data_IF_027121193329
#
_entry.id   IF_027121193329
#
_cell.length_a   1.000
_cell.length_b   1.000
_cell.length_c   1.000
_cell.angle_alpha   90.00
_cell.angle_beta   90.00
_cell.angle_gamma   90.00
#
_symmetry.space_group_name_H-M   'P 1'
#
loop_
_entity.id
_entity.type
_entity.pdbx_description
1 polymer ?
#
# COMPACT_ATOMS: atom_id res chain seq x y z
N UNK A 1 -44.53 -16.20 -2.27
CA UNK A 1 -43.62 -15.19 -3.46
C UNK A 1 -42.30 -14.26 -2.65
N UNK A 2 -41.74 -14.70 -2.16
CA UNK A 2 -40.94 -14.12 -1.03
C UNK A 2 -39.96 -12.91 -2.17
N UNK A 3 -40.26 -11.86 -1.16
CA UNK A 3 -39.03 -10.89 -1.89
C UNK A 3 -37.62 -11.37 -1.44
N UNK A 4 -36.90 -11.70 -1.98
CA UNK A 4 -35.33 -12.09 -1.82
C UNK A 4 -34.75 -10.96 -1.50
N UNK A 5 -34.67 -10.29 -0.50
CA UNK A 5 -34.33 -8.79 -0.14
C UNK A 5 -32.41 -9.11 -0.66
N UNK A 6 -32.09 -8.71 -1.56
CA UNK A 6 -30.45 -8.66 -1.83
C UNK A 6 -30.07 -7.96 -0.81
N UNK A 7 -29.32 -8.53 0.14
CA UNK A 7 -28.52 -8.03 1.53
C UNK A 7 -27.46 -7.67 0.38
N UNK A 8 -27.21 -6.77 0.00
CA UNK A 8 -25.43 -5.75 -0.67
C UNK A 8 -24.50 -6.64 0.61
N UNK A 9 -23.85 -7.31 -0.72
CA UNK A 9 -22.81 -8.34 0.11
C UNK A 9 -22.03 -6.93 0.16
N UNK A 10 -21.26 -6.75 1.41
CA UNK A 10 -20.22 -6.21 1.51
C UNK A 10 -19.03 -6.04 0.03
N UNK A 11 -18.15 -4.82 -0.38
CA UNK A 11 -17.47 -4.89 -1.63
C UNK A 11 -16.41 -5.56 -1.35
N UNK A 12 -15.75 -6.27 -2.30
CA UNK A 12 -14.56 -6.94 -2.64
C UNK A 12 -13.76 -5.61 -1.93
N UNK A 13 -12.51 -5.82 -0.78
CA UNK A 13 -11.57 -4.76 -1.04
C UNK A 13 -10.29 -5.55 -1.21
N UNK A 14 -9.11 -4.62 -2.00
CA UNK A 14 -7.82 -4.71 -2.00
C UNK A 14 -6.95 -3.65 -1.88
N UNK A 15 -6.27 -3.57 -0.86
CA UNK A 15 -5.19 -2.81 -0.15
C UNK A 15 -4.01 -2.81 -0.65
N UNK A 16 -3.99 -1.48 -1.71
CA UNK A 16 -2.31 -1.59 -1.57
C UNK A 16 -1.58 -0.97 -0.69
N UNK A 17 -0.24 -1.46 -0.17
CA UNK A 17 0.26 -1.02 0.99
C UNK A 17 1.64 -0.36 0.75
N UNK A 18 1.91 0.53 1.16
CA UNK A 18 2.82 1.55 1.37
C UNK A 18 4.23 1.00 2.66
N UNK A 19 5.15 1.56 2.23
CA UNK A 19 6.15 1.24 2.70
C UNK A 19 6.33 1.74 4.36
N UNK A 20 5.41 3.07 4.60
CA UNK A 20 4.95 3.23 5.96
C UNK A 20 4.20 2.31 6.92
N UNK A 21 3.21 1.40 6.20
CA UNK A 21 2.67 0.32 6.91
C UNK A 21 3.64 -0.79 7.18
N UNK A 22 4.12 -1.39 6.10
CA UNK A 22 5.59 -1.91 6.29
C UNK A 22 6.08 -2.02 7.69
N UNK A 23 6.77 -0.54 7.79
CA UNK A 23 7.65 -0.20 8.79
C UNK A 23 7.39 -0.52 9.86
N UNK A 24 5.88 -0.48 10.22
CA UNK A 24 5.10 -0.04 11.91
C UNK A 24 4.94 -1.96 11.34
N UNK A 25 4.50 -2.65 10.51
CA UNK A 25 4.25 -4.09 10.78
C UNK A 25 5.31 -4.87 10.83
N UNK A 26 7.06 -4.30 10.42
CA UNK A 26 8.11 -5.23 11.07
C UNK A 26 8.67 -4.29 12.26
N UNK A 27 8.04 -3.72 12.64
CA UNK A 27 8.82 -2.98 13.49
C UNK A 27 10.45 -2.17 13.35
N UNK A 28 10.33 -1.80 12.63
CA UNK A 28 11.72 -1.59 11.56
C UNK A 28 12.54 -0.68 12.73
N UNK A 29 13.45 -0.13 13.53
CA UNK A 29 13.93 0.40 14.19
C UNK A 29 13.91 2.05 14.07
N UNK A 30 13.70 2.77 14.67
CA UNK A 30 14.22 4.04 14.01
C UNK A 30 13.03 4.79 13.51
N UNK A 31 11.74 3.61 12.83
CA UNK A 31 11.05 3.66 11.71
C UNK A 31 10.03 3.47 12.07
N UNK A 32 9.21 3.00 13.15
CA UNK A 32 8.13 2.52 13.94
C UNK A 32 7.73 3.61 14.75
N UNK A 33 6.42 3.52 15.63
CA UNK A 33 6.47 3.50 16.59
C UNK A 33 5.21 2.69 17.31
N UNK A 34 5.27 2.58 18.78
CA UNK A 34 4.60 1.37 19.18
C UNK A 34 3.08 1.67 18.97
N UNK A 35 2.50 2.64 19.36
CA UNK A 35 1.28 2.88 18.95
C UNK A 35 0.53 2.55 17.45
N UNK A 36 1.02 3.19 17.14
CA UNK A 36 1.19 2.81 15.19
C UNK A 36 1.24 1.38 14.53
N UNK A 37 2.21 0.70 15.26
CA UNK A 37 2.52 -0.61 14.95
C UNK A 37 1.52 -1.35 15.61
N UNK A 38 1.44 -1.48 16.68
CA UNK A 38 -0.33 -1.91 17.42
C UNK A 38 -1.15 -1.68 16.43
N UNK A 39 -2.23 -0.47 16.03
CA UNK A 39 -3.32 -0.67 15.78
C UNK A 39 -2.69 -1.07 14.27
N UNK A 40 -1.82 -0.82 13.36
CA UNK A 40 -1.71 -1.80 11.60
C UNK A 40 -1.26 -3.11 11.73
N UNK A 41 -0.66 -4.12 13.22
CA UNK A 41 -0.79 -4.74 13.31
C UNK A 41 -2.04 -5.83 13.67
N UNK A 42 -3.79 -5.05 14.21
CA UNK A 42 -4.61 -5.80 14.52
C UNK A 42 -5.53 -5.49 13.33
N UNK A 43 -5.24 -4.37 12.24
CA UNK A 43 -6.01 -3.89 11.27
C UNK A 43 -5.29 -5.26 10.19
N UNK A 44 -4.21 -5.80 10.22
CA UNK A 44 -3.39 -6.69 9.18
C UNK A 44 -4.29 -7.91 9.88
N UNK A 45 -4.03 -8.30 10.70
CA UNK A 45 -5.48 -9.51 11.88
C UNK A 45 -6.86 -9.71 11.28
N UNK A 46 -7.46 -8.59 11.72
CA UNK A 46 -9.01 -8.48 10.50
C UNK A 46 -9.17 -8.62 9.86
N UNK A 47 -8.47 -7.76 8.71
CA UNK A 47 -8.14 -8.09 7.07
C UNK A 47 -7.75 -9.65 6.94
N UNK A 48 -7.04 -10.16 7.09
CA UNK A 48 -6.61 -12.09 6.78
C UNK A 48 -7.96 -12.44 7.23
N UNK A 49 -8.43 -12.50 7.85
CA UNK A 49 -9.33 -13.34 8.19
C UNK A 49 -10.67 -12.96 7.09
N UNK A 50 -10.56 -12.08 5.85
CA UNK A 50 -11.61 -12.01 5.09
C UNK A 50 -11.06 -11.74 3.51
N UNK A 51 -11.70 -11.82 2.94
CA UNK A 51 -11.53 -12.36 1.57
C UNK A 51 -10.83 -11.22 0.75
N UNK A 52 -9.98 -10.01 1.42
CA UNK A 52 -9.81 -9.33 0.94
C UNK A 52 -8.21 -9.61 0.26
N UNK A 53 -7.46 -8.40 -1.10
CA UNK A 53 -6.09 -8.48 -1.09
C UNK A 53 -5.81 -7.63 -0.47
N UNK A 54 -4.85 -8.04 -0.32
CA UNK A 54 -3.08 -7.03 -0.23
C UNK A 54 -2.45 -7.51 -1.17
N UNK A 55 -1.99 -6.22 -1.77
CA UNK A 55 -0.93 -5.71 -3.11
C UNK A 55 0.20 -5.07 -2.30
N UNK A 56 1.58 -5.62 -2.19
CA UNK A 56 2.65 -4.65 -2.03
C UNK A 56 3.14 -4.38 -3.25
N UNK A 57 3.42 -3.39 -4.07
CA UNK A 57 4.40 -2.75 -5.03
C UNK A 57 5.51 -3.04 -4.66
N UNK A 58 6.57 -3.45 -5.60
CA UNK A 58 7.76 -3.99 -4.83
C UNK A 58 8.96 -2.64 -4.77
N UNK A 59 8.75 -1.36 -5.54
CA UNK A 59 9.44 -0.29 -4.95
C UNK A 59 9.30 -0.16 -3.37
N UNK A 60 7.78 -0.36 -2.85
CA UNK A 60 7.76 -0.44 -1.12
C UNK A 60 9.26 -1.22 -0.28
N UNK A 61 9.07 -2.17 -1.10
CA UNK A 61 9.91 -4.02 -0.60
C UNK A 61 11.35 -3.03 -0.73
N UNK A 62 12.10 -2.23 -1.92
CA UNK A 62 13.10 -1.53 -1.74
C UNK A 62 13.35 -0.70 -0.67
N UNK A 63 12.48 0.29 -0.61
CA UNK A 63 12.55 1.33 0.40
C UNK A 63 12.21 0.37 1.95
N UNK A 64 11.62 -0.16 1.92
CA UNK A 64 11.74 -1.03 3.04
C UNK A 64 13.30 -1.90 3.46
N UNK A 65 14.05 -2.26 2.64
CA UNK A 65 15.29 -2.70 2.80
C UNK A 65 16.17 -1.57 2.89
N UNK A 66 15.95 -0.46 2.41
CA UNK A 66 16.99 0.66 2.68
C UNK A 66 16.37 1.26 4.02
N UNK A 67 15.46 1.17 4.92
CA UNK A 67 15.37 1.67 6.16
C UNK A 67 15.76 0.46 7.09
N UNK A 68 15.90 -0.89 6.58
CA UNK A 68 16.57 -1.75 7.46
C UNK A 68 18.13 -2.27 7.10
N UNK A 69 18.63 -1.42 6.59
CA UNK A 69 20.06 -1.29 6.36
C UNK A 69 20.43 -0.14 7.18
N UNK A 70 19.88 1.21 7.33
CA UNK A 70 19.80 1.85 8.40
C UNK A 70 19.89 1.70 9.78
N UNK A 71 18.89 0.58 9.97
CA UNK A 71 19.10 0.10 11.52
C UNK A 71 20.42 -0.03 12.00
N UNK A 72 20.57 0.31 13.46
CA UNK A 72 21.99 0.55 14.08
C UNK A 72 22.73 -0.87 14.58
N UNK A 73 21.76 -1.81 15.53
CA UNK A 73 22.32 -3.26 15.50
C UNK A 73 22.01 -3.77 13.96
N UNK A 74 23.21 -4.79 14.28
CA UNK A 74 23.97 -5.49 13.56
C UNK A 74 22.87 -6.74 13.34
N UNK A 75 22.56 -7.72 14.65
CA UNK A 75 21.98 -8.60 14.88
C UNK A 75 20.31 -8.29 14.38
N UNK A 76 20.06 -7.13 15.20
CA UNK A 76 18.56 -6.65 14.60
C UNK A 76 18.58 -6.41 12.65
N UNK A 77 19.45 -5.93 12.11
CA UNK A 77 19.13 -6.28 10.66
C UNK A 77 19.19 -7.03 9.96
N UNK A 78 20.01 -8.01 10.61
CA UNK A 78 20.18 -9.74 10.05
C UNK A 78 18.78 -10.25 10.65
N UNK A 79 18.52 -10.11 11.49
CA UNK A 79 16.74 -10.29 12.23
C UNK A 79 15.77 -10.12 10.93
N UNK A 80 15.14 -8.62 10.85
CA UNK A 80 14.49 -8.33 10.41
C UNK A 80 14.61 -8.35 8.87
N UNK A 81 15.84 -8.41 7.83
CA UNK A 81 16.50 -8.98 6.27
C UNK A 81 15.12 -10.35 6.24
N UNK A 82 16.17 -11.00 7.56
CA UNK A 82 15.74 -12.49 7.45
C UNK A 82 13.71 -12.79 7.66
N UNK A 83 13.41 -12.24 8.49
CA UNK A 83 11.60 -12.27 8.44
C UNK A 83 11.36 -11.77 7.21
N UNK A 84 11.43 -10.52 6.99
CA UNK A 84 11.09 -10.05 5.68
C UNK A 84 11.38 -10.97 4.35
N UNK A 85 12.21 -11.83 4.26
CA UNK A 85 12.93 -12.46 3.58
C UNK A 85 12.35 -13.95 3.10
N UNK A 86 11.72 -14.35 4.53
CA UNK A 86 10.99 -15.51 5.04
C UNK A 86 9.14 -15.05 4.87
N UNK A 87 9.05 -13.84 4.68
CA UNK A 87 7.07 -13.56 4.28
C UNK A 87 7.30 -12.97 2.99
N UNK A 88 8.46 -12.62 2.37
CA UNK A 88 8.03 -12.45 1.09
C UNK A 88 8.37 -13.59 -0.25
N UNK A 89 9.18 -14.68 0.34
CA UNK A 89 9.13 -16.36 0.29
C UNK A 89 7.40 -17.02 0.01
N UNK A 90 7.16 -17.20 1.28
CA UNK A 90 5.65 -17.12 1.64
C UNK A 90 4.69 -16.59 0.46
N UNK A 91 4.63 -15.06 0.85
CA UNK A 91 4.21 -14.14 -0.17
C UNK A 91 4.15 -14.82 -2.16
N UNK A 92 5.55 -15.22 -2.32
CA UNK A 92 5.58 -15.55 -3.96
C UNK A 92 5.43 -17.34 -3.59
N UNK A 93 5.30 -17.98 -3.20
CA UNK A 93 5.02 -19.02 -3.32
C UNK A 93 3.38 -19.74 -2.91
N UNK A 94 2.34 -18.99 -2.52
CA UNK A 94 1.66 -19.07 -1.95
C UNK A 94 0.54 -18.08 -1.66
N UNK A 95 0.86 -16.61 -2.64
CA UNK A 95 0.26 -15.76 -2.49
C UNK A 95 -0.24 -15.59 -1.53
N UNK A 96 0.41 -15.78 -0.39
CA UNK A 96 -0.65 -15.19 0.80
C UNK A 96 1.01 -14.85 1.78
N UNK A 97 0.84 -13.37 2.62
CA UNK A 97 -0.28 -12.59 2.73
C UNK A 97 -0.39 -11.54 2.09
N UNK A 98 0.63 -11.57 0.96
CA UNK A 98 0.54 -10.20 0.04
C UNK A 98 0.66 -10.81 -1.71
N UNK A 99 -0.30 -10.24 -2.55
CA UNK A 99 0.78 -10.41 -3.58
C UNK A 99 1.56 -9.36 -4.22
N UNK A 100 2.85 -9.44 -4.56
CA UNK A 100 3.69 -8.79 -4.56
C UNK A 100 3.57 -8.40 -6.16
N UNK A 101 3.81 -7.00 -6.74
CA UNK A 101 3.70 -6.30 -7.99
C UNK A 101 4.74 -5.65 -8.27
N UNK A 102 5.19 -5.55 -9.70
CA UNK A 102 6.37 -4.62 -10.17
C UNK A 102 5.95 -3.26 -9.81
N UNK A 103 4.33 -2.63 -10.01
CA UNK A 103 3.64 -1.70 -10.00
C UNK A 103 3.86 -1.36 -11.29
N UNK A 104 4.63 -1.15 -11.70
CA UNK A 104 4.94 -0.24 -13.34
C UNK A 104 5.53 -1.56 -14.17
N UNK A 105 5.10 -1.45 -15.38
CA UNK A 105 6.25 -2.18 -16.42
C UNK A 105 7.02 -1.09 -17.34
N UNK A 106 8.32 -1.82 -17.38
CA UNK A 106 9.36 -0.82 -17.74
C UNK A 106 8.81 -0.31 -19.12
N UNK A 107 7.98 -0.83 -19.88
CA UNK A 107 7.57 -0.07 -21.30
C UNK A 107 6.91 1.26 -20.83
N UNK A 108 6.20 1.46 -19.44
CA UNK A 108 5.59 2.16 -19.16
C UNK A 108 6.05 3.18 -18.07
N UNK A 109 7.55 2.84 -17.93
CA UNK A 109 8.46 3.82 -17.25
C UNK A 109 8.75 5.18 -17.64
N UNK A 110 8.89 5.69 -18.34
CA UNK A 110 9.33 6.59 -19.02
C UNK A 110 7.99 7.85 -18.88
N UNK A 111 6.65 7.29 -19.18
CA UNK A 111 5.27 7.86 -19.29
C UNK A 111 5.29 8.02 -17.54
N UNK A 112 5.71 7.03 -16.45
CA UNK A 112 5.18 7.56 -15.48
C UNK A 112 6.52 8.97 -14.47
N UNK A 113 7.55 8.52 -15.33
CA UNK A 113 8.94 9.58 -15.16
C UNK A 113 7.90 11.11 -15.23
N UNK A 114 7.58 11.10 -16.63
CA UNK A 114 6.67 12.30 -17.25
C UNK A 114 5.61 12.92 -16.07
N UNK A 115 4.79 11.63 -16.04
CA UNK A 115 3.45 11.60 -15.14
C UNK A 115 4.21 12.79 -13.83
N UNK A 116 5.22 11.77 -13.22
CA UNK A 116 5.76 11.99 -12.16
C UNK A 116 6.10 14.12 -12.25
N UNK A 117 6.94 14.57 -12.85
CA UNK A 117 7.69 15.53 -13.21
C UNK A 117 6.46 16.66 -13.37
N UNK A 118 5.21 16.67 -14.15
CA UNK A 118 4.19 17.45 -14.52
C UNK A 118 3.26 17.74 -13.54
N UNK A 119 2.68 16.06 -12.80
CA UNK A 119 1.41 16.10 -11.94
C UNK A 119 1.78 16.16 -10.72
N UNK A 120 2.72 16.02 -10.12
CA UNK A 120 3.19 15.48 -8.92
C UNK A 120 4.29 16.52 -8.38
N UNK A 121 5.43 17.08 -9.21
CA UNK A 121 6.52 17.85 -9.02
C UNK A 121 5.38 19.45 -8.74
N UNK A 122 5.59 19.54 -10.22
CA UNK A 122 5.44 21.02 -10.69
C UNK A 122 3.83 21.84 -10.20
N UNK A 123 2.97 20.87 -9.99
CA UNK A 123 1.82 21.02 -9.27
C UNK A 123 1.72 21.97 -8.01
N UNK A 124 3.12 21.18 -7.54
CA UNK A 124 3.18 22.02 -6.07
C UNK A 124 3.74 23.74 -5.90
N UNK A 125 3.53 24.16 -7.29
CA UNK A 125 4.40 25.47 -7.12
C UNK A 125 3.86 26.43 -6.95
N UNK A 126 1.96 26.10 -7.10
CA UNK A 126 1.52 27.08 -7.95
C UNK A 126 0.23 27.56 -6.77
N UNK A 127 -0.15 26.81 -5.60
CA UNK A 127 -1.28 26.98 -4.68
C UNK A 127 -0.81 27.52 -3.32
N UNK A 128 -1.64 28.50 -3.10
CA UNK A 128 -1.61 28.98 -1.55
C UNK A 128 -1.83 27.62 0.16
N UNK A 129 -1.54 26.23 -0.28
CA UNK A 129 -1.01 25.70 0.39
C UNK A 129 -0.49 24.69 -0.51
N UNK A 130 1.19 24.68 -0.07
CA UNK A 130 2.68 24.04 -0.16
C UNK A 130 2.05 22.61 0.46
N UNK A 131 0.79 21.94 -0.44
CA UNK A 131 1.38 20.46 0.17
C UNK A 131 2.38 19.70 -0.30
N UNK A 132 2.87 18.97 0.21
CA UNK A 132 4.01 17.90 0.36
C UNK A 132 4.23 17.20 -1.15
N UNK A 133 5.42 17.27 -1.76
CA UNK A 133 5.67 16.60 -3.12
C UNK A 133 5.25 15.36 -3.04
N UNK A 134 4.67 14.43 -3.45
CA UNK A 134 4.61 13.09 -3.81
C UNK A 134 5.78 13.00 -4.29
N UNK A 135 6.48 11.45 -3.58
CA UNK A 135 7.26 10.79 -4.20
C UNK A 135 7.58 9.91 -5.16
N UNK A 136 8.77 9.69 -5.86
CA UNK A 136 8.49 8.53 -7.04
C UNK A 136 7.95 7.10 -6.54
N UNK A 137 8.21 6.47 -5.55
CA UNK A 137 7.75 5.06 -5.36
C UNK A 137 5.92 5.72 -4.41
N UNK A 138 5.83 6.73 -4.25
CA UNK A 138 3.98 7.30 -4.10
C UNK A 138 3.45 7.24 -5.45
N UNK A 139 3.61 7.89 -6.26
CA UNK A 139 3.63 7.83 -7.58
C UNK A 139 2.86 6.33 -8.07
N UNK A 140 4.37 5.83 -7.97
CA UNK A 140 3.77 3.83 -8.36
C UNK A 140 2.66 3.37 -7.90
N UNK A 141 2.53 3.39 -6.47
CA UNK A 141 1.28 2.71 -5.81
C UNK A 141 -0.08 3.41 -6.21
N UNK A 142 0.12 4.72 -6.46
CA UNK A 142 -1.23 5.80 -6.83
C UNK A 142 -1.63 4.93 -8.36
N UNK A 143 -0.46 4.63 -9.27
CA UNK A 143 -1.03 3.95 -10.40
C UNK A 143 -1.31 2.92 -10.27
N UNK A 144 -0.59 1.98 -9.55
CA UNK A 144 -1.08 0.70 -8.87
C UNK A 144 -2.72 0.60 -8.63
N UNK A 145 -3.00 1.01 -7.71
CA UNK A 145 -4.30 1.39 -7.15
C UNK A 145 -5.49 1.78 -8.14
N UNK A 146 -5.41 2.88 -9.42
CA UNK A 146 -6.02 3.05 -10.51
C UNK A 146 -6.12 2.31 -11.14
N UNK A 147 -5.10 1.45 -11.71
CA UNK A 147 -4.68 0.33 -12.30
C UNK A 147 -5.88 -1.12 -11.47
N UNK A 148 -5.95 -1.06 -10.59
CA UNK A 148 -6.33 -1.91 -10.14
C UNK A 148 -7.89 -1.70 -10.38
N UNK A 149 -8.32 -0.56 -9.74
CA UNK A 149 -9.82 -0.26 -10.01
C UNK A 149 -10.42 -0.21 -11.29
N UNK A 150 -9.47 0.20 -12.06
CA UNK A 150 -10.11 0.24 -13.67
C UNK A 150 -10.27 -1.32 -14.05
N UNK A 151 -9.19 -2.09 -13.27
CA UNK A 151 -9.59 -3.91 -14.13
C UNK A 151 -10.87 -4.13 -13.97
N UNK A 152 -11.80 -4.13 -15.33
CA UNK A 152 -12.76 -4.10 -15.64
C UNK A 152 -12.91 -5.92 -15.48
N UNK A 153 -12.28 -6.79 -15.61
CA UNK A 153 -12.03 -8.42 -15.52
C UNK A 153 -12.66 -8.62 -14.32
N UNK A 154 -12.13 -7.70 -12.86
CA UNK A 154 -12.63 -8.38 -11.39
C UNK A 154 -14.07 -8.06 -11.18
N UNK A 155 -14.62 -7.31 -11.88
CA UNK A 155 -15.71 -6.65 -11.98
C UNK A 155 -17.07 -7.02 -12.19
N UNK A 156 -17.35 -8.36 -12.17
CA UNK A 156 -18.19 -9.65 -13.25
C UNK A 156 -19.28 -9.88 -11.95
N UNK A 157 -19.14 -9.47 -10.99
CA UNK A 157 -19.88 -9.75 -9.41
C UNK A 157 -19.92 -9.18 -8.74
N UNK A 158 -19.21 -8.34 -7.76
CA UNK A 158 -19.20 -7.66 -6.89
C UNK A 158 -18.71 -6.07 -7.31
N UNK A 159 -18.98 -5.33 -6.39
CA UNK A 159 -18.55 -3.56 -6.26
C UNK A 159 -16.77 -4.08 -5.48
N UNK A 160 -15.90 -3.61 -6.29
CA UNK A 160 -14.86 -3.91 -5.76
C UNK A 160 -13.92 -2.11 -5.22
N UNK A 161 -13.97 -2.35 -3.97
CA UNK A 161 -12.93 -0.61 -3.34
C UNK A 161 -11.46 -1.17 -3.22
N UNK A 162 -11.10 -0.24 -3.57
CA UNK A 162 -9.32 -0.02 -3.50
C UNK A 162 -9.00 1.37 -2.76
N UNK A 163 -8.00 0.75 -1.95
CA UNK A 163 -7.95 1.95 -0.84
C UNK A 163 -6.17 1.26 -0.25
N UNK A 164 -5.96 2.69 -0.33
CA UNK A 164 -3.79 2.67 -0.25
C UNK A 164 -3.79 3.06 1.79
N UNK A 165 -3.13 1.82 2.07
CA UNK A 165 -3.09 2.22 3.47
C UNK A 165 -1.65 2.57 3.53
N UNK A 166 -1.41 3.62 3.79
CA UNK A 166 -0.01 4.54 4.44
C UNK A 166 -0.50 5.84 5.44
N UNK A 167 0.49 5.91 6.30
CA UNK A 167 0.90 6.68 7.18
C UNK A 167 0.59 8.14 6.45
N UNK A 168 1.20 8.50 5.23
CA UNK A 168 1.25 9.74 4.54
C UNK A 168 -0.42 10.11 4.11
N UNK A 169 -0.73 11.10 4.62
CA UNK A 169 -1.80 12.13 4.04
C UNK A 169 -1.73 12.53 2.51
N UNK A 170 -1.07 13.09 2.35
CA UNK A 170 -0.42 13.61 0.95
C UNK A 170 -1.28 12.16 0.20
N UNK A 171 -0.32 11.24 0.40
CA UNK A 171 -0.30 10.22 -0.59
C UNK A 171 -1.93 9.26 -0.27
N UNK A 172 -2.36 9.34 0.70
CA UNK A 172 -4.10 8.70 1.02
C UNK A 172 -4.97 9.74 0.21
N UNK A 173 -4.79 11.26 0.20
CA UNK A 173 -5.72 11.64 -0.55
C UNK A 173 -5.48 11.32 -1.87
N UNK A 174 -4.73 10.52 -2.61
CA UNK A 174 -5.01 10.44 -3.71
C UNK A 174 -5.39 8.48 -4.05
N UNK A 175 -5.90 8.12 -3.19
CA UNK A 175 -6.84 6.93 -2.61
C UNK A 175 -7.97 6.70 -4.36
N UNK A 176 -8.08 5.79 -4.39
CA UNK A 176 -9.14 5.85 -5.76
C UNK A 176 -10.81 5.49 -5.00
N UNK A 177 -10.83 5.18 -3.87
CA UNK A 177 -12.17 4.79 -3.09
C UNK A 177 -11.73 5.34 -1.53
N UNK A 178 -12.74 6.31 -0.54
CA UNK A 178 -12.83 6.67 0.56
C UNK A 178 -12.74 5.44 1.25
N UNK A 179 -12.41 5.49 2.36
CA UNK A 179 -12.06 4.36 3.28
C UNK A 179 -12.48 4.98 4.97
N UNK A 180 -13.44 4.80 5.18
CA UNK A 180 -14.55 5.39 6.21
C UNK A 180 -13.54 5.20 7.86
N UNK A 181 -13.02 4.16 7.70
CA UNK A 181 -11.83 3.73 8.96
C UNK A 181 -10.56 4.17 9.19
N UNK A 182 -10.18 5.07 7.45
CA UNK A 182 -8.52 5.19 7.30
C UNK A 182 -7.82 5.42 8.41
N UNK A 183 -6.52 4.71 8.52
CA UNK A 183 -5.25 5.14 9.60
C UNK A 183 -4.35 5.74 9.16
N UNK A 184 -3.88 6.96 9.20
CA UNK A 184 -2.42 7.78 8.82
C UNK A 184 -1.47 8.37 9.51
N UNK A 185 -1.53 6.92 10.43
CA UNK A 185 -0.78 7.03 12.09
C UNK A 185 -1.05 8.58 13.09
N UNK A 186 -0.85 8.12 14.51
CA UNK A 186 -1.04 8.93 15.84
C UNK A 186 -0.82 10.51 15.35
#
# INVERSE_FOLDING_TARGET
MVKSSLMRKEPFKIYVIDTSYLLELFKVDGSFNEKDAEEIHQRFKKAIEAPYRFIVPLPCLYELGNHVADVRSFERKKELALKIAETIKKSIENQKPWEIVPAIDIGNFIDLWEKFAKEYIECTKGGKNSSESIGLVDATIIEEARKLKKDKSKRRIEPVKVHIWTKDKTLKAHEPDEEENSFTGA
#
